data_IF_694654282453
#
_entry.id   IF_694654282453
#
_cell.length_a   1.000
_cell.length_b   1.000
_cell.length_c   1.000
_cell.angle_alpha   90.00
_cell.angle_beta   90.00
_cell.angle_gamma   90.00
#
_symmetry.space_group_name_H-M   'P 1'
#
loop_
_entity.id
_entity.type
_entity.pdbx_description
1 polymer ?
#
# COMPACT_ATOMS: atom_id res chain seq x y z
N UNK A 1 58.41 -3.72 -16.19
CA UNK A 1 56.99 -3.34 -16.43
C UNK A 1 56.03 -4.39 -16.77
N UNK A 2 55.21 -4.85 -15.91
CA UNK A 2 53.75 -5.71 -16.46
C UNK A 2 53.36 -4.97 -17.47
N UNK A 3 53.38 -6.04 -18.42
CA UNK A 3 52.75 -5.21 -20.00
C UNK A 3 51.25 -5.28 -19.81
N UNK A 4 51.12 -3.79 -20.24
CA UNK A 4 49.46 -2.83 -20.53
C UNK A 4 48.93 -4.03 -20.85
N UNK A 5 47.79 -4.39 -19.82
CA UNK A 5 46.93 -5.81 -20.64
C UNK A 5 45.81 -4.56 -21.46
N UNK A 6 45.82 -5.21 -23.13
CA UNK A 6 44.65 -4.06 -23.62
C UNK A 6 43.19 -4.59 -23.25
N UNK A 7 42.70 -3.48 -23.18
CA UNK A 7 41.04 -3.73 -22.96
C UNK A 7 40.52 -4.37 -23.94
N UNK A 8 39.93 -5.52 -23.52
CA UNK A 8 39.25 -6.35 -24.27
C UNK A 8 37.88 -5.35 -25.07
N UNK A 9 37.44 -5.42 -26.59
CA UNK A 9 36.60 -4.96 -27.25
C UNK A 9 34.77 -4.98 -26.27
N UNK A 10 34.99 -6.41 -25.51
CA UNK A 10 33.81 -6.48 -24.90
C UNK A 10 33.63 -5.76 -23.42
N UNK A 11 35.04 -5.62 -23.04
CA UNK A 11 35.22 -4.31 -21.46
C UNK A 11 34.96 -3.00 -22.42
N UNK A 12 35.28 -2.86 -22.98
CA UNK A 12 34.85 -1.20 -23.32
C UNK A 12 33.15 -1.25 -23.79
N UNK A 13 32.78 -2.35 -24.65
CA UNK A 13 31.14 -1.91 -25.04
C UNK A 13 30.45 -2.02 -23.28
N UNK A 14 30.81 -2.86 -22.65
CA UNK A 14 29.93 -3.30 -21.21
C UNK A 14 29.75 -1.62 -20.55
N UNK A 15 31.40 -1.06 -21.04
CA UNK A 15 31.49 0.11 -19.84
C UNK A 15 30.64 1.37 -20.73
N UNK A 16 30.65 1.11 -21.74
CA UNK A 16 29.79 2.16 -22.81
C UNK A 16 28.38 1.78 -22.19
N UNK A 17 28.11 1.47 -22.63
CA UNK A 17 26.89 0.72 -21.89
C UNK A 17 26.52 1.29 -20.39
N UNK A 18 27.01 0.54 -19.60
CA UNK A 18 26.75 1.23 -18.16
C UNK A 18 26.74 3.05 -18.18
N UNK A 19 27.69 3.39 -18.81
CA UNK A 19 27.71 4.99 -18.63
C UNK A 19 26.24 5.30 -19.59
N UNK A 20 26.25 4.96 -20.09
CA UNK A 20 24.63 5.50 -21.27
C UNK A 20 23.62 5.22 -20.62
N UNK A 21 23.15 4.07 -19.67
CA UNK A 21 22.48 3.62 -19.18
C UNK A 21 22.17 4.31 -17.77
N UNK A 22 23.10 4.84 -17.48
CA UNK A 22 23.43 5.19 -15.97
C UNK A 22 22.71 6.60 -16.50
N UNK A 23 23.80 7.44 -17.36
CA UNK A 23 22.95 8.70 -18.18
C UNK A 23 21.51 8.81 -18.35
N UNK A 24 20.80 7.84 -18.51
CA UNK A 24 19.73 7.92 -18.86
C UNK A 24 18.80 7.58 -17.56
N UNK A 25 19.46 7.15 -16.66
CA UNK A 25 18.85 6.80 -15.33
C UNK A 25 18.84 7.76 -14.31
N UNK A 26 19.79 8.41 -14.88
CA UNK A 26 20.40 10.38 -13.77
C UNK A 26 19.45 10.86 -14.53
N UNK A 27 19.03 10.70 -15.47
CA UNK A 27 18.15 11.95 -16.63
C UNK A 27 16.78 11.90 -15.68
N UNK A 28 16.29 10.26 -15.54
CA UNK A 28 14.92 10.33 -15.36
C UNK A 28 14.53 10.50 -13.99
N UNK A 29 15.64 10.13 -13.08
CA UNK A 29 15.58 10.42 -11.62
C UNK A 29 15.73 11.86 -11.50
N UNK A 30 16.20 12.66 -11.92
CA UNK A 30 16.03 14.06 -12.18
C UNK A 30 14.70 15.04 -12.49
N UNK A 31 13.95 14.50 -13.24
CA UNK A 31 12.66 14.58 -14.28
C UNK A 31 11.88 14.20 -12.98
N UNK A 32 11.91 13.32 -12.18
CA UNK A 32 10.83 12.70 -11.31
C UNK A 32 11.12 13.83 -10.31
N UNK A 33 12.27 14.08 -9.50
CA UNK A 33 12.61 14.85 -8.53
C UNK A 33 12.30 16.33 -8.69
N UNK A 34 12.09 17.00 -9.97
CA UNK A 34 11.69 18.08 -10.64
C UNK A 34 10.56 18.44 -10.79
N UNK A 35 9.59 18.01 -11.09
CA UNK A 35 8.06 17.74 -11.49
C UNK A 35 7.74 17.59 -10.06
N UNK A 36 8.07 17.80 -8.78
CA UNK A 36 7.45 18.39 -7.40
C UNK A 36 5.99 17.26 -7.53
N UNK A 37 4.99 17.20 -6.52
CA UNK A 37 4.00 16.01 -5.73
C UNK A 37 3.21 16.13 -6.28
N UNK A 38 2.67 15.04 -7.50
CA UNK A 38 1.91 14.56 -8.17
C UNK A 38 0.25 15.63 -7.82
N UNK A 39 0.47 16.53 -8.76
CA UNK A 39 -1.55 17.04 -8.75
C UNK A 39 -2.75 15.76 -9.33
N UNK A 40 -3.84 15.83 -8.21
CA UNK A 40 -4.56 14.59 -8.57
C UNK A 40 -4.93 14.25 -9.92
N UNK A 41 -4.98 12.89 -10.04
CA UNK A 41 -5.95 12.84 -11.46
C UNK A 41 -4.83 11.98 -12.40
N UNK A 42 -4.77 12.45 -13.59
CA UNK A 42 -4.08 11.92 -14.85
C UNK A 42 -2.74 12.16 -14.64
N UNK A 43 -1.82 12.70 -13.87
CA UNK A 43 -0.66 12.80 -13.52
C UNK A 43 -0.21 11.82 -13.07
N UNK A 44 -0.87 10.95 -12.04
CA UNK A 44 -0.56 9.15 -11.27
C UNK A 44 0.15 8.43 -12.51
N UNK A 45 -1.17 8.44 -13.46
CA UNK A 45 -0.25 7.31 -13.90
C UNK A 45 1.16 7.78 -14.88
N UNK A 46 1.15 8.75 -15.39
CA UNK A 46 2.57 9.12 -16.24
C UNK A 46 3.33 9.08 -15.15
N UNK A 47 3.58 9.39 -14.31
CA UNK A 47 4.45 9.39 -13.14
C UNK A 47 5.08 7.68 -12.70
N UNK A 48 3.42 6.90 -12.42
CA UNK A 48 3.72 5.32 -12.34
C UNK A 48 4.93 4.84 -13.32
N UNK A 49 4.59 5.26 -14.84
CA UNK A 49 5.29 4.72 -16.12
C UNK A 49 7.07 5.21 -15.67
N UNK A 50 7.52 6.66 -15.35
CA UNK A 50 8.44 6.93 -15.53
C UNK A 50 9.25 6.52 -13.67
N UNK A 51 8.32 6.21 -12.96
CA UNK A 51 9.10 5.04 -12.18
C UNK A 51 9.62 3.62 -12.47
N UNK A 52 8.49 3.33 -13.43
CA UNK A 52 8.83 1.76 -13.95
C UNK A 52 10.13 1.76 -14.48
N UNK A 53 10.63 2.77 -15.39
CA UNK A 53 11.10 2.77 -16.38
C UNK A 53 12.90 2.95 -15.23
N UNK A 54 12.48 3.99 -14.40
CA UNK A 54 13.76 4.13 -13.17
C UNK A 54 13.97 2.62 -12.34
N UNK A 55 12.62 1.73 -12.58
CA UNK A 55 13.55 0.82 -11.76
C UNK A 55 13.82 -0.20 -12.45
N UNK A 56 13.75 -0.74 -14.18
CA UNK A 56 13.83 -1.51 -15.20
C UNK A 56 15.31 -0.91 -15.55
N UNK A 57 15.58 0.48 -15.85
CA UNK A 57 17.06 0.91 -16.12
C UNK A 57 17.97 0.70 -15.20
N UNK A 58 17.43 0.76 -13.90
CA UNK A 58 18.65 0.48 -12.17
C UNK A 58 19.24 -1.04 -12.24
N UNK A 59 17.87 -1.74 -12.72
CA UNK A 59 18.19 -3.31 -12.60
C UNK A 59 19.46 -4.01 -13.95
N UNK A 60 18.74 -3.09 -15.36
CA UNK A 60 19.94 -2.84 -16.37
C UNK A 60 21.41 -2.71 -15.90
N UNK A 61 21.41 -1.45 -15.41
CA UNK A 61 23.05 -1.12 -15.04
C UNK A 61 23.90 -2.05 -14.17
N UNK A 62 22.63 -1.86 -13.12
CA UNK A 62 23.66 -3.22 -11.79
C UNK A 62 23.60 -4.68 -13.12
N UNK A 63 22.73 -5.19 -13.50
CA UNK A 63 23.37 -6.37 -14.19
C UNK A 63 24.63 -6.58 -15.21
N UNK A 64 24.55 -5.31 -16.07
CA UNK A 64 25.99 -4.73 -17.05
C UNK A 64 27.25 -4.92 -15.66
N UNK A 65 26.68 -4.18 -14.76
CA UNK A 65 28.14 -4.02 -13.57
C UNK A 65 28.47 -5.13 -13.42
N UNK A 66 27.50 -6.09 -13.07
CA UNK A 66 27.52 -7.26 -12.28
C UNK A 66 28.30 -8.57 -14.11
N UNK A 67 28.50 -8.22 -14.72
CA UNK A 67 28.97 -9.07 -15.90
C UNK A 67 30.31 -8.29 -15.82
N UNK A 68 30.39 -6.84 -15.54
CA UNK A 68 31.73 -6.13 -15.80
C UNK A 68 32.49 -6.56 -14.81
N UNK A 69 32.20 -6.73 -13.65
CA UNK A 69 33.24 -7.08 -12.03
C UNK A 69 33.48 -8.90 -12.37
N UNK A 70 32.42 -9.69 -12.74
CA UNK A 70 32.84 -10.89 -12.88
C UNK A 70 33.78 -11.54 -14.11
N UNK A 71 33.98 -10.52 -15.04
CA UNK A 71 34.91 -10.44 -15.71
C UNK A 71 36.02 -10.13 -15.66
N UNK A 72 36.31 -9.24 -15.21
CA UNK A 72 37.14 -8.56 -14.83
C UNK A 72 37.77 -8.93 -13.30
N UNK A 73 37.07 -10.11 -12.88
CA UNK A 73 38.08 -10.87 -11.92
C UNK A 73 37.70 -10.20 -10.71
N UNK A 74 37.26 -9.24 -10.44
CA UNK A 74 37.45 -8.36 -9.24
C UNK A 74 37.24 -9.17 -7.78
N UNK A 75 38.33 -10.06 -6.67
CA UNK A 75 38.04 -10.44 -5.39
C UNK A 75 37.20 -9.53 -4.32
N UNK A 76 36.00 -10.82 -4.18
CA UNK A 76 35.00 -10.00 -3.61
C UNK A 76 33.99 -9.71 -4.62
N UNK A 77 33.98 -9.26 -5.44
CA UNK A 77 32.88 -8.49 -6.90
C UNK A 77 31.66 -9.07 -6.34
N UNK A 78 31.02 -10.02 -6.14
CA UNK A 78 29.59 -10.66 -5.55
C UNK A 78 29.16 -9.44 -4.00
N UNK A 79 29.85 -9.86 -3.15
CA UNK A 79 30.02 -9.34 -1.94
C UNK A 79 29.57 -7.62 -2.41
N UNK A 80 30.72 -6.98 -2.53
CA UNK A 80 30.89 -5.88 -3.59
C UNK A 80 29.65 -5.18 -4.38
N UNK A 81 29.25 -6.18 -4.85
CA UNK A 81 27.48 -5.85 -5.76
C UNK A 81 26.69 -5.97 -5.33
N UNK A 82 26.12 -6.78 -3.83
CA UNK A 82 25.12 -6.94 -3.25
C UNK A 82 24.95 -5.89 -2.18
N UNK A 83 25.96 -5.41 -1.77
CA UNK A 83 26.53 -4.40 -0.61
C UNK A 83 25.98 -3.31 -1.22
N UNK A 84 26.41 -2.73 -2.43
CA UNK A 84 26.70 -1.51 -3.29
C UNK A 84 25.23 -1.44 -4.23
N UNK A 85 23.80 -2.99 -4.56
CA UNK A 85 22.87 -3.25 -5.06
C UNK A 85 21.78 -2.73 -3.66
N UNK A 86 22.41 -2.83 -2.68
CA UNK A 86 21.42 -2.91 -1.69
C UNK A 86 21.34 -0.91 -0.77
N UNK A 87 22.51 -0.94 -0.97
CA UNK A 87 22.72 0.89 -0.77
C UNK A 87 21.62 1.65 -1.85
N UNK A 88 21.88 1.36 -3.07
CA UNK A 88 21.65 2.16 -4.07
C UNK A 88 19.93 2.03 -4.10
N UNK A 89 19.29 0.92 -3.67
CA UNK A 89 18.19 0.37 -3.55
C UNK A 89 17.81 1.32 -2.42
N UNK A 90 18.32 1.13 -1.39
CA UNK A 90 17.63 1.48 -0.14
C UNK A 90 17.88 3.52 -0.20
N UNK A 91 19.29 3.99 -1.06
CA UNK A 91 18.72 5.48 -1.62
C UNK A 91 18.00 5.65 -2.23
N UNK A 92 17.67 5.20 -3.15
CA UNK A 92 16.44 5.47 -4.21
C UNK A 92 14.85 5.45 -3.65
N UNK A 93 14.67 4.34 -2.20
CA UNK A 93 13.28 4.40 -1.79
C UNK A 93 13.48 6.28 -0.43
N UNK A 94 14.50 6.23 -0.16
CA UNK A 94 14.34 7.35 0.74
C UNK A 94 14.31 9.23 -0.38
N UNK A 95 14.82 8.16 -1.85
CA UNK A 95 14.65 9.67 -2.20
C UNK A 95 12.77 9.72 -2.85
N UNK A 96 12.51 8.77 -3.32
CA UNK A 96 11.37 8.29 -2.93
C UNK A 96 10.06 9.16 -2.11
N UNK A 97 10.34 9.36 -0.85
CA UNK A 97 9.64 9.63 0.32
C UNK A 97 9.83 11.07 0.29
N UNK A 98 10.63 11.73 -0.27
CA UNK A 98 10.60 13.33 -0.23
C UNK A 98 11.40 14.39 0.55
N UNK A 99 11.95 13.89 1.72
CA UNK A 99 12.63 14.40 2.63
C UNK A 99 14.06 14.63 2.69
N UNK A 100 14.83 13.53 1.99
CA UNK A 100 16.31 13.55 1.92
C UNK A 100 16.59 13.41 0.14
N UNK A 101 16.83 14.27 -0.24
CA UNK A 101 16.83 14.00 -1.95
C UNK A 101 18.41 14.02 -2.06
N UNK A 102 19.08 14.93 -1.73
CA UNK A 102 20.37 14.72 -2.55
C UNK A 102 21.58 13.82 -1.53
N UNK A 103 21.09 13.59 0.01
CA UNK A 103 21.77 12.64 0.05
C UNK A 103 21.88 11.05 -0.27
N UNK A 104 20.86 10.85 -0.78
CA UNK A 104 19.85 9.74 -1.04
C UNK A 104 20.34 9.66 -2.70
N UNK A 105 20.85 10.58 -2.94
CA UNK A 105 21.02 10.74 -4.84
C UNK A 105 22.62 10.12 -4.77
N UNK A 106 23.55 10.37 -3.91
CA UNK A 106 25.29 10.12 -3.66
C UNK A 106 25.37 9.04 -4.11
N UNK A 107 24.50 7.74 -3.61
CA UNK A 107 24.63 6.32 -3.47
C UNK A 107 24.64 5.98 -5.14
N UNK A 108 24.07 6.78 -5.91
CA UNK A 108 23.98 6.29 -7.59
C UNK A 108 24.76 6.03 -8.00
N UNK A 109 25.78 7.09 -7.91
CA UNK A 109 27.14 7.06 -8.14
C UNK A 109 28.20 5.91 -7.90
N UNK A 110 27.49 4.73 -7.13
CA UNK A 110 28.09 3.45 -6.83
C UNK A 110 28.65 2.90 -8.31
N UNK A 111 27.69 2.39 -9.33
CA UNK A 111 27.78 1.78 -10.05
C UNK A 111 29.11 2.32 -10.86
N UNK A 112 29.03 4.31 -11.38
CA UNK A 112 30.26 4.49 -12.07
C UNK A 112 31.54 3.87 -11.28
N UNK A 113 31.27 4.14 -9.52
CA UNK A 113 32.72 4.13 -8.83
C UNK A 113 33.48 2.53 -9.33
N UNK A 114 32.61 1.72 -9.21
CA UNK A 114 32.52 0.31 -9.12
C UNK A 114 33.18 -0.26 -10.75
N UNK A 115 32.46 0.49 -11.64
CA UNK A 115 33.00 0.56 -12.94
C UNK A 115 34.70 1.04 -13.39
N UNK A 116 34.92 2.00 -12.56
CA UNK A 116 36.31 3.04 -12.43
C UNK A 116 37.51 1.66 -11.97
N UNK A 117 36.76 0.58 -10.91
CA UNK A 117 37.54 0.14 -10.43
C UNK A 117 37.68 -1.11 -11.11
N UNK A 118 36.77 -1.66 -11.95
CA UNK A 118 36.75 -2.37 -13.02
C UNK A 118 38.00 -2.47 -14.10
N UNK A 119 38.00 -1.18 -14.07
CA UNK A 119 38.57 -0.66 -15.42
C UNK A 119 40.12 -0.61 -15.19
N UNK A 120 40.48 0.10 -13.71
CA UNK A 120 41.31 0.26 -13.21
C UNK A 120 42.11 -0.72 -12.72
N UNK A 121 41.56 -2.39 -13.11
CA UNK A 121 42.86 -3.19 -13.35
C UNK A 121 44.25 -3.32 -14.37
N UNK A 122 43.73 -2.53 -15.30
CA UNK A 122 44.75 -1.85 -16.42
C UNK A 122 45.49 -0.52 -15.69
N UNK A 123 45.21 -0.25 -14.76
CA UNK A 123 45.62 0.65 -14.16
C UNK A 123 45.94 0.18 -12.20
N UNK A 124 46.91 -0.56 -11.60
CA UNK A 124 46.51 -1.66 -10.51
C UNK A 124 46.50 -0.71 -9.43
N UNK A 125 47.66 0.86 -9.52
CA UNK A 125 47.68 1.60 -8.53
C UNK A 125 45.95 2.45 -8.30
N UNK A 126 45.16 2.37 -9.16
CA UNK A 126 43.90 3.16 -8.97
C UNK A 126 43.00 1.75 -7.71
N UNK A 127 42.97 1.19 -8.27
CA UNK A 127 42.12 -0.17 -7.74
C UNK A 127 41.99 -0.21 -6.51
N UNK A 128 42.66 0.07 -5.98
CA UNK A 128 42.36 0.40 -4.02
C UNK A 128 41.83 1.50 -3.88
N UNK A 129 41.96 2.50 -4.21
CA UNK A 129 41.40 3.62 -3.99
C UNK A 129 39.99 4.11 -4.35
N UNK A 130 39.82 3.44 -5.87
CA UNK A 130 38.36 3.75 -6.19
C UNK A 130 37.68 2.63 -5.31
N UNK A 131 37.81 1.67 -5.55
CA UNK A 131 37.05 0.68 -4.27
C UNK A 131 36.38 1.12 -2.91
N UNK A 132 38.04 1.26 -2.28
CA UNK A 132 37.76 2.21 -0.64
C UNK A 132 36.84 3.40 -0.75
N UNK A 133 36.58 4.27 -1.86
CA UNK A 133 36.03 5.65 -2.42
C UNK A 133 34.46 4.90 -2.19
N UNK A 134 34.46 3.73 -3.14
CA UNK A 134 33.21 3.27 -3.01
C UNK A 134 32.11 2.63 -1.88
N UNK A 135 32.80 2.69 -1.10
CA UNK A 135 32.43 2.83 0.78
C UNK A 135 32.04 3.83 1.09
N UNK A 136 32.28 5.11 0.49
CA UNK A 136 31.63 5.94 1.08
C UNK A 136 29.92 6.13 0.65
N UNK A 137 29.72 6.15 -0.34
CA UNK A 137 27.99 6.63 -0.66
C UNK A 137 27.33 5.51 -0.11
N UNK A 138 27.94 3.95 0.27
CA UNK A 138 27.36 2.92 1.32
C UNK A 138 27.24 3.54 2.34
N UNK A 139 28.25 4.35 3.03
CA UNK A 139 28.08 4.54 4.22
C UNK A 139 27.32 5.68 4.57
N UNK A 140 27.41 6.83 3.28
CA UNK A 140 26.38 7.71 3.57
C UNK A 140 24.48 7.29 3.28
N UNK A 141 24.60 6.12 2.33
CA UNK A 141 22.86 5.50 2.22
C UNK A 141 22.68 4.59 3.37
N UNK A 142 23.47 4.21 4.28
CA UNK A 142 23.23 3.33 5.31
C UNK A 142 22.66 4.55 6.53
N UNK A 143 23.31 5.41 6.73
CA UNK A 143 23.31 6.56 8.17
C UNK A 143 22.04 7.44 6.96
N UNK A 144 21.79 7.67 5.93
CA UNK A 144 20.51 8.18 5.67
C UNK A 144 19.27 7.15 5.79
N UNK A 145 19.22 6.35 5.48
CA UNK A 145 18.33 5.49 5.42
C UNK A 145 18.39 5.33 7.22
N UNK A 146 19.24 4.93 7.89
CA UNK A 146 18.88 4.76 9.12
C UNK A 146 18.58 6.23 9.84
N UNK A 147 18.76 7.42 9.73
CA UNK A 147 18.30 8.17 9.88
C UNK A 147 16.69 8.49 9.97
N UNK A 148 16.47 8.36 8.67
CA UNK A 148 15.15 8.43 8.35
C UNK A 148 13.91 7.62 8.72
N UNK A 149 14.84 6.53 8.49
CA UNK A 149 13.79 4.71 9.82
C UNK A 149 13.40 5.44 10.96
N UNK A 150 15.10 5.64 11.53
CA UNK A 150 13.97 6.24 13.15
C UNK A 150 13.40 7.92 13.13
N UNK A 151 13.44 8.74 12.09
CA UNK A 151 12.85 9.78 11.81
C UNK A 151 11.38 9.73 12.02
N UNK A 152 10.86 9.21 10.65
CA UNK A 152 10.12 8.48 10.26
C UNK A 152 9.04 7.71 11.52
N UNK A 153 9.71 6.91 11.50
CA UNK A 153 9.01 5.63 12.70
C UNK A 153 8.82 6.21 14.28
N UNK A 154 9.50 7.54 14.32
CA UNK A 154 9.03 8.10 15.52
C UNK A 154 8.10 9.67 15.35
N UNK A 155 8.08 9.76 14.18
CA UNK A 155 7.03 11.05 13.53
C UNK A 155 6.05 10.29 13.40
N UNK A 156 6.21 9.13 12.94
CA UNK A 156 4.21 8.29 12.74
C UNK A 156 3.79 7.96 14.46
N UNK A 157 4.90 7.51 15.22
CA UNK A 157 4.38 7.23 16.57
C UNK A 157 3.62 8.53 17.25
N UNK A 158 4.25 9.53 17.17
CA UNK A 158 4.43 10.84 17.78
C UNK A 158 2.77 11.22 17.43
N UNK A 159 2.49 11.33 16.04
CA UNK A 159 1.01 11.72 15.09
C UNK A 159 0.57 11.07 15.54
N UNK A 160 0.59 9.84 15.40
CA UNK A 160 -0.51 8.52 15.77
C UNK A 160 -1.38 8.77 17.60
N UNK A 161 -0.38 8.98 18.34
CA UNK A 161 -0.53 9.74 19.38
C UNK A 161 -1.43 10.75 19.73
N UNK A 162 -0.74 11.87 18.91
CA UNK A 162 -1.81 13.00 19.00
C UNK A 162 -2.76 12.76 18.34
N UNK A 163 -3.24 11.69 17.36
CA UNK A 163 -4.39 11.97 16.84
C UNK A 163 -5.43 11.07 17.70
N UNK A 164 -4.75 9.91 18.52
CA UNK A 164 -5.56 9.37 19.21
C UNK A 164 -5.92 9.88 20.25
N UNK A 165 -5.11 10.79 20.87
CA UNK A 165 -5.45 11.91 22.14
C UNK A 165 -6.37 13.23 21.46
N UNK A 166 -6.38 13.56 20.59
CA UNK A 166 -7.50 14.40 20.17
C UNK A 166 -9.00 13.80 19.74
N UNK A 167 -8.87 12.50 19.15
CA UNK A 167 -9.83 11.26 19.04
C UNK A 167 -10.64 10.99 20.71
N UNK A 168 -10.04 10.64 21.62
CA UNK A 168 -10.50 10.63 22.77
C UNK A 168 -11.01 11.58 23.67
N UNK A 169 -10.81 13.18 23.20
CA UNK A 169 -11.53 13.63 23.28
C UNK A 169 -12.82 13.87 23.03
N UNK A 170 -13.11 13.83 21.94
CA UNK A 170 -14.26 13.48 21.15
C UNK A 170 -14.97 12.45 21.69
N UNK A 171 -14.41 11.50 21.76
CA UNK A 171 -14.99 10.20 22.55
C UNK A 171 -15.63 10.65 23.68
N UNK A 172 -14.97 11.42 24.72
CA UNK A 172 -15.70 11.81 25.95
C UNK A 172 -16.93 13.34 25.81
N UNK A 173 -16.98 13.32 24.08
CA UNK A 173 -17.74 14.26 23.68
C UNK A 173 -18.95 13.41 23.10
N UNK A 174 -18.80 12.50 23.00
CA UNK A 174 -20.11 11.58 22.61
C UNK A 174 -21.40 11.27 23.87
N UNK A 175 -22.72 11.97 23.34
CA UNK A 175 -23.96 12.21 23.86
C UNK A 175 -25.20 11.82 23.45
N UNK A 176 -26.40 11.60 24.25
CA UNK A 176 -27.73 12.09 23.49
C UNK A 176 -27.66 13.08 22.49
N UNK A 177 -27.15 13.97 22.67
CA UNK A 177 -27.60 14.90 21.84
C UNK A 177 -27.27 15.01 20.52
N UNK A 178 -26.24 14.45 20.07
CA UNK A 178 -25.73 14.37 18.68
C UNK A 178 -25.80 12.17 18.06
N UNK A 179 -26.67 12.59 16.85
CA UNK A 179 -26.80 11.07 16.30
C UNK A 179 -25.42 10.41 16.12
N UNK A 180 -25.73 9.23 16.08
CA UNK A 180 -24.16 8.21 15.85
C UNK A 180 -23.77 8.34 14.70
N UNK A 181 -23.84 9.21 13.68
CA UNK A 181 -23.48 9.05 12.24
C UNK A 181 -22.46 10.27 12.14
N UNK A 182 -22.74 11.42 13.12
CA UNK A 182 -21.41 12.07 13.47
C UNK A 182 -19.88 11.66 13.86
N UNK A 183 -19.77 10.10 14.78
CA UNK A 183 -18.81 9.52 15.29
C UNK A 183 -18.83 8.90 14.33
N UNK A 184 -18.83 8.33 13.10
CA UNK A 184 -18.30 7.66 12.09
C UNK A 184 -17.11 7.21 12.13
N UNK A 185 -16.21 8.49 12.00
CA UNK A 185 -14.81 9.01 12.11
C UNK A 185 -14.00 8.31 12.81
N UNK A 186 -14.59 7.96 14.05
CA UNK A 186 -13.74 7.42 15.14
C UNK A 186 -14.13 5.84 15.28
N UNK A 187 -14.46 5.34 14.41
CA UNK A 187 -15.02 4.29 14.47
C UNK A 187 -14.02 3.15 13.30
N UNK A 188 -13.53 4.18 12.46
CA UNK A 188 -12.60 3.91 11.29
C UNK A 188 -11.23 3.42 12.02
N UNK A 189 -10.51 2.29 11.48
CA UNK A 189 -9.13 1.67 11.79
C UNK A 189 -8.07 2.23 11.95
N UNK A 190 -8.06 3.29 11.78
CA UNK A 190 -6.84 4.41 11.76
C UNK A 190 -7.23 5.39 12.79
N UNK A 191 -8.39 5.39 13.38
CA UNK A 191 -8.90 6.51 14.25
C UNK A 191 -7.71 5.96 15.79
N UNK A 192 -7.36 5.12 16.10
CA UNK A 192 -6.97 4.43 17.11
C UNK A 192 -7.76 4.52 18.67
N UNK A 193 -9.35 5.14 18.39
CA UNK A 193 -9.93 5.02 19.63
C UNK A 193 -11.41 3.99 19.98
N UNK A 194 -11.17 3.43 18.50
CA UNK A 194 -12.42 2.55 18.02
C UNK A 194 -13.30 1.88 19.05
N UNK A 195 -12.62 1.10 19.51
CA UNK A 195 -13.09 0.19 20.98
C UNK A 195 -13.69 1.22 22.01
N UNK A 196 -13.03 2.58 22.16
CA UNK A 196 -13.40 3.47 22.88
C UNK A 196 -14.45 3.80 22.87
N UNK A 197 -14.48 4.48 20.95
CA UNK A 197 -16.02 4.78 20.68
C UNK A 197 -17.33 3.92 21.24
N UNK A 198 -16.81 3.00 20.37
CA UNK A 198 -18.04 1.86 20.51
C UNK A 198 -18.56 1.37 21.83
N UNK A 199 -17.97 1.26 22.66
CA UNK A 199 -17.90 1.58 24.20
C UNK A 199 -19.05 2.41 24.74
N UNK A 200 -18.77 4.10 24.31
CA UNK A 200 -19.49 4.63 24.63
C UNK A 200 -20.70 5.27 24.10
N UNK A 201 -20.64 5.19 22.62
CA UNK A 201 -21.94 4.94 21.94
C UNK A 201 -22.94 3.28 22.17
N UNK A 202 -22.82 2.27 23.07
CA UNK A 202 -23.36 1.57 23.51
C UNK A 202 -24.33 1.79 24.40
N UNK A 203 -23.99 3.01 25.44
CA UNK A 203 -24.36 3.49 26.34
C UNK A 203 -25.48 5.00 25.89
N UNK A 204 -25.55 5.00 24.13
CA UNK A 204 -26.58 6.14 24.33
C UNK A 204 -27.88 4.92 24.07
N UNK A 205 -28.95 5.49 24.86
CA UNK A 205 -30.49 5.35 24.66
C UNK A 205 -30.81 5.62 23.71
N UNK A 206 -30.28 6.47 22.10
CA UNK A 206 -30.76 6.39 21.22
C UNK A 206 -30.51 5.77 20.31
N UNK A 207 -28.82 5.05 20.29
CA UNK A 207 -28.49 4.28 19.68
C UNK A 207 -29.44 3.01 18.96
N UNK A 208 -30.77 2.77 19.08
CA UNK A 208 -31.09 1.64 18.59
C UNK A 208 -31.57 2.84 17.06
N UNK A 209 -32.79 3.54 17.27
CA UNK A 209 -33.42 4.81 16.40
C UNK A 209 -32.48 5.15 15.46
N UNK A 210 -31.20 5.80 16.00
CA UNK A 210 -30.06 6.01 15.51
C UNK A 210 -29.96 5.24 13.68
N UNK A 211 -29.53 3.69 14.35
CA UNK A 211 -28.92 2.63 13.60
C UNK A 211 -30.03 2.17 12.89
N UNK A 212 -31.38 1.95 13.14
CA UNK A 212 -32.45 2.28 12.59
C UNK A 212 -32.74 3.16 11.39
N UNK A 213 -32.55 4.39 11.44
CA UNK A 213 -32.37 5.35 10.34
C UNK A 213 -31.35 5.47 9.37
N UNK A 214 -29.52 5.28 10.09
CA UNK A 214 -29.08 5.09 8.82
C UNK A 214 -28.84 3.84 8.23
N UNK A 215 -29.57 3.07 8.45
CA UNK A 215 -29.89 1.55 7.59
C UNK A 215 -31.23 1.81 6.89
N UNK A 216 -31.99 2.86 7.07
CA UNK A 216 -33.04 3.44 5.89
C UNK A 216 -32.87 4.59 4.93
N UNK A 217 -31.61 5.28 5.53
CA UNK A 217 -30.80 5.99 4.38
C UNK A 217 -29.67 5.72 3.74
N UNK A 218 -29.04 4.17 4.10
CA UNK A 218 -27.93 3.84 3.87
C UNK A 218 -26.54 4.41 3.79
N UNK A 219 -26.54 4.90 4.97
CA UNK A 219 -25.32 5.15 5.08
C UNK A 219 -23.97 4.78 5.17
N UNK A 220 -23.50 4.45 4.47
CA UNK A 220 -22.12 3.76 4.72
C UNK A 220 -21.50 2.41 5.49
N UNK A 221 -21.02 1.58 5.51
CA UNK A 221 -20.31 1.20 6.98
C UNK A 221 -21.73 0.59 7.82
N UNK A 222 -22.72 1.10 7.93
CA UNK A 222 -23.49 1.03 8.86
C UNK A 222 -23.92 -0.51 9.04
N UNK A 223 -23.85 -1.22 8.22
CA UNK A 223 -24.41 -3.25 8.25
C UNK A 223 -22.86 -3.53 9.35
N UNK A 224 -21.79 -2.91 9.65
CA UNK A 224 -20.68 -3.54 10.08
C UNK A 224 -20.80 -3.00 11.89
N UNK A 225 -21.56 -1.79 11.82
CA UNK A 225 -21.97 -1.41 13.32
C UNK A 225 -22.58 -2.43 13.89
N UNK A 226 -23.98 -2.62 13.28
CA UNK A 226 -25.78 -3.74 13.88
C UNK A 226 -24.40 -4.48 14.85
N UNK A 227 -23.76 -5.49 14.48
CA UNK A 227 -23.47 -6.64 15.42
C UNK A 227 -22.49 -6.07 16.87
N UNK A 228 -21.89 -4.44 16.51
CA UNK A 228 -20.91 -4.15 17.28
C UNK A 228 -22.26 -2.97 18.75
N UNK A 229 -23.04 -2.81 18.13
CA UNK A 229 -23.49 -1.53 19.40
C UNK A 229 -24.52 -2.13 20.43
N UNK A 230 -24.22 -3.47 20.39
CA UNK A 230 -25.55 -4.05 21.49
C UNK A 230 -27.23 -4.06 21.10
N UNK A 231 -27.42 -3.82 19.95
CA UNK A 231 -28.79 -3.47 19.18
C UNK A 231 -29.64 -4.69 19.75
N UNK A 232 -31.47 -4.14 19.45
CA UNK A 232 -32.37 -5.20 19.64
C UNK A 232 -32.49 -5.58 17.90
N UNK A 233 -33.19 -7.18 17.53
CA UNK A 233 -33.58 -7.13 16.71
C UNK A 233 -34.92 -6.80 16.05
N UNK A 234 -35.51 -5.46 16.42
CA UNK A 234 -36.78 -5.16 16.42
C UNK A 234 -37.33 -5.77 15.11
N UNK A 235 -38.41 -5.75 14.86
CA UNK A 235 -39.35 -5.97 13.61
C UNK A 235 -38.95 -4.40 12.44
N UNK A 236 -38.51 -3.21 13.14
CA UNK A 236 -38.40 -2.45 12.27
C UNK A 236 -36.92 -1.88 11.58
N UNK A 237 -35.99 -2.82 12.45
CA UNK A 237 -34.77 -2.70 11.68
C UNK A 237 -34.66 -3.84 10.77
N UNK A 238 -35.23 -5.13 10.97
CA UNK A 238 -35.17 -6.36 10.12
C UNK A 238 -36.07 -5.79 8.67
N UNK A 239 -36.81 -4.59 8.84
CA UNK A 239 -37.80 -4.45 7.85
C UNK A 239 -36.38 -3.56 7.00
N UNK A 240 -35.70 -2.51 7.55
CA UNK A 240 -34.86 -1.81 6.98
C UNK A 240 -33.75 -2.48 6.26
N UNK A 241 -32.89 -3.71 6.92
CA UNK A 241 -32.16 -4.37 6.46
C UNK A 241 -32.73 -5.06 5.59
N UNK A 242 -33.99 -5.84 5.10
CA UNK A 242 -34.32 -6.59 4.19
C UNK A 242 -34.60 -5.33 3.03
N UNK A 243 -34.88 -4.25 3.26
CA UNK A 243 -35.32 -2.81 2.20
C UNK A 243 -33.92 -2.52 1.57
N UNK A 244 -32.92 -2.42 2.20
CA UNK A 244 -31.39 -2.00 1.94
C UNK A 244 -30.72 -3.38 1.28
N UNK A 245 -31.41 -4.69 1.40
CA UNK A 245 -30.98 -6.03 0.71
C UNK A 245 -31.39 -6.07 -0.66
N UNK A 246 -32.94 -5.34 -0.72
CA UNK A 246 -33.61 -5.77 -1.95
C UNK A 246 -32.79 -4.63 -3.08
N UNK A 247 -32.32 -3.37 -2.52
CA UNK A 247 -31.62 -2.56 -3.35
C UNK A 247 -30.23 -2.60 -3.68
N UNK A 248 -29.67 -4.04 -3.14
CA UNK A 248 -28.44 -4.06 -3.36
C UNK A 248 -28.73 -5.64 -4.10
N UNK A 249 -30.01 -6.19 -4.44
CA UNK A 249 -30.01 -7.23 -4.89
C UNK A 249 -30.53 -6.58 -6.36
N UNK A 250 -30.94 -5.63 -6.76
CA UNK A 250 -31.68 -4.96 -7.38
C UNK A 250 -30.50 -3.88 -8.99
N UNK A 251 -29.54 -3.86 -7.70
CA UNK A 251 -28.31 -3.08 -8.37
C UNK A 251 -27.34 -4.23 -8.79
N UNK A 252 -26.75 -5.05 -8.40
CA UNK A 252 -26.33 -6.20 -8.47
C UNK A 252 -26.68 -6.76 -10.04
N UNK A 253 -28.14 -6.76 -10.01
CA UNK A 253 -28.39 -7.34 -11.38
C UNK A 253 -28.39 -6.15 -12.83
N UNK A 254 -28.12 -4.88 -12.64
CA UNK A 254 -27.56 -3.91 -13.21
C UNK A 254 -26.27 -4.41 -13.91
N UNK A 255 -25.00 -5.12 -13.55
CA UNK A 255 -24.22 -5.58 -13.76
C UNK A 255 -23.56 -7.04 -14.18
N UNK A 256 -24.73 -7.77 -14.63
CA UNK A 256 -24.37 -9.10 -14.78
C UNK A 256 -23.15 -9.24 -15.88
N UNK A 257 -22.39 -10.94 -15.05
CA UNK A 257 -21.32 -10.84 -15.30
C UNK A 257 -19.83 -9.85 -14.30
N UNK A 258 -20.21 -9.30 -13.31
CA UNK A 258 -19.46 -8.60 -12.56
C UNK A 258 -18.11 -9.18 -12.24
N UNK A 259 -16.78 -8.96 -11.80
CA UNK A 259 -15.63 -8.87 -11.36
C UNK A 259 -16.13 -9.61 -10.44
N UNK A 260 -15.24 -10.36 -9.38
CA UNK A 260 -15.19 -11.11 -7.74
C UNK A 260 -14.72 -9.31 -6.87
N UNK A 261 -14.26 -8.52 -7.95
CA UNK A 261 -13.85 -7.13 -6.84
C UNK A 261 -14.87 -6.79 -6.46
N UNK A 262 -16.36 -6.52 -7.20
CA UNK A 262 -17.86 -5.95 -7.31
C UNK A 262 -18.44 -7.01 -6.43
N UNK A 263 -18.36 -8.20 -6.19
CA UNK A 263 -18.25 -9.40 -5.03
C UNK A 263 -17.76 -9.24 -3.64
N UNK A 264 -16.61 -8.32 -3.79
CA UNK A 264 -15.97 -8.83 -2.46
C UNK A 264 -16.17 -6.80 -2.06
N UNK A 265 -16.08 -5.89 -2.72
CA UNK A 265 -16.05 -4.59 -2.45
C UNK A 265 -17.17 -3.88 -1.91
N UNK A 266 -18.32 -4.15 -2.65
CA UNK A 266 -19.09 -2.70 -1.86
C UNK A 266 -20.72 -3.51 -1.72
N UNK A 267 -21.11 -4.44 -2.01
CA UNK A 267 -22.70 -4.95 -1.72
C UNK A 267 -22.89 -6.06 -1.49
N UNK A 268 -22.02 -7.37 -1.18
CA UNK A 268 -22.33 -8.52 -0.76
C UNK A 268 -21.51 -8.72 0.57
N UNK A 269 -20.41 -8.65 0.40
CA UNK A 269 -20.34 -9.00 2.08
C UNK A 269 -20.27 -7.88 3.06
N UNK A 270 -20.75 -6.58 3.14
CA UNK A 270 -20.76 -5.63 3.88
C UNK A 270 -22.11 -5.77 4.26
N UNK A 271 -23.16 -6.31 4.16
CA UNK A 271 -24.30 -6.94 5.13
C UNK A 271 -24.14 -8.56 5.57
N UNK A 272 -22.82 -8.87 5.57
CA UNK A 272 -22.81 -10.24 6.24
C UNK A 272 -22.85 -10.64 7.92
N UNK A 273 -22.03 -9.66 8.41
CA UNK A 273 -21.88 -9.22 10.02
C UNK A 273 -23.73 -9.11 10.79
N UNK A 274 -24.16 -8.12 10.02
CA UNK A 274 -26.09 -7.50 10.26
C UNK A 274 -26.48 -8.75 10.12
N UNK A 275 -26.59 -9.83 8.91
CA UNK A 275 -27.26 -10.57 8.79
C UNK A 275 -27.02 -12.25 9.49
N UNK A 276 -25.73 -12.09 10.30
CA UNK A 276 -25.33 -13.16 10.68
C UNK A 276 -25.45 -12.88 12.00
N UNK A 277 -25.81 -11.83 12.98
CA UNK A 277 -26.17 -11.39 13.93
C UNK A 277 -27.74 -11.26 13.99
N UNK A 278 -28.22 -10.71 13.43
CA UNK A 278 -29.99 -11.18 13.13
C UNK A 278 -30.40 -12.07 13.17
N UNK A 279 -29.69 -13.09 12.43
CA UNK A 279 -30.16 -14.80 12.61
C UNK A 279 -29.84 -15.33 13.93
N UNK A 280 -28.82 -14.92 14.19
CA UNK A 280 -28.61 -15.42 16.00
C UNK A 280 -29.42 -15.05 16.83
N UNK A 281 -30.16 -14.26 16.63
CA UNK A 281 -31.02 -13.18 17.54
C UNK A 281 -32.38 -13.64 16.95
N UNK A 282 -32.77 -14.72 16.06
CA UNK A 282 -33.51 -15.05 15.73
C UNK A 282 -34.78 -14.27 14.81
N UNK A 283 -33.76 -12.97 14.42
CA UNK A 283 -34.55 -12.30 13.20
C UNK A 283 -34.21 -12.87 11.85
N UNK A 284 -35.03 -12.46 10.74
CA UNK A 284 -34.56 -13.05 9.46
C UNK A 284 -35.48 -11.95 8.60
N UNK A 285 -34.20 -11.92 7.46
CA UNK A 285 -34.58 -11.33 6.56
C UNK A 285 -34.66 -11.91 5.49
N UNK A 286 -35.64 -12.43 5.25
CA UNK A 286 -35.55 -14.13 3.86
C UNK A 286 -35.72 -13.52 2.80
N UNK A 287 -36.44 -12.58 2.38
CA UNK A 287 -36.82 -11.60 1.09
C UNK A 287 -35.27 -11.24 0.44
N UNK A 288 -34.45 -10.31 1.23
CA UNK A 288 -33.92 -9.65 0.95
C UNK A 288 -32.70 -10.70 0.70
N UNK A 289 -32.52 -11.79 1.20
CA UNK A 289 -31.64 -12.55 1.22
C UNK A 289 -31.71 -13.68 0.14
N UNK A 290 -32.95 -13.74 0.12
CA UNK A 290 -33.27 -14.44 -1.32
C UNK A 290 -33.32 -14.11 -2.65
N UNK A 291 -33.08 -12.38 -2.71
CA UNK A 291 -32.86 -12.07 -3.61
C UNK A 291 -31.80 -11.59 -3.81
N UNK A 292 -30.99 -11.21 -3.04
CA UNK A 292 -29.36 -11.51 -3.00
C UNK A 292 -28.61 -12.65 -3.44
N UNK A 293 -29.21 -13.68 -2.84
CA UNK A 293 -28.74 -15.04 -3.58
C UNK A 293 -29.15 -15.12 -5.30
N UNK A 294 -30.53 -14.97 -5.14
CA UNK A 294 -30.68 -14.84 -7.14
C UNK A 294 -29.78 -14.15 -8.00
N UNK A 295 -29.14 -12.67 -7.58
CA UNK A 295 -28.89 -11.82 -8.46
C UNK A 295 -27.41 -12.45 -8.17
N UNK A 296 -26.66 -13.13 -7.11
CA UNK A 296 -25.43 -13.57 -7.11
C UNK A 296 -25.33 -14.92 -8.34
N UNK A 297 -26.39 -15.43 -8.25
CA UNK A 297 -26.16 -16.66 -9.39
C UNK A 297 -25.79 -16.06 -10.46
N UNK A 298 -26.18 -14.92 -11.04
CA UNK A 298 -25.78 -14.39 -12.19
C UNK A 298 -24.39 -13.87 -12.31
N UNK A 299 -23.66 -13.79 -11.62
CA UNK A 299 -22.12 -13.85 -11.35
C UNK A 299 -21.24 -14.35 -12.30
N UNK A 300 -19.96 -14.42 -12.77
CA UNK A 300 -19.38 -15.34 -13.16
C UNK A 300 -18.84 -16.75 -11.55
N UNK A 301 -18.84 -17.66 -11.85
CA UNK A 301 -18.44 -19.04 -11.42
C UNK A 301 -17.44 -18.89 -11.01
N UNK A 302 -16.90 -18.43 -9.43
CA UNK A 302 -15.39 -18.03 -9.22
C UNK A 302 -16.10 -19.00 -7.76
N UNK A 303 -14.95 -18.77 -7.57
CA UNK A 303 -14.21 -19.70 -5.66
C UNK A 303 -15.56 -18.76 -4.84
N UNK A 304 -14.98 -17.16 -5.05
CA UNK A 304 -16.16 -15.88 -3.97
C UNK A 304 -17.37 -15.93 -4.48
N UNK A 305 -17.64 -16.43 -5.63
CA UNK A 305 -19.24 -16.67 -5.62
C UNK A 305 -19.70 -17.73 -4.75
N UNK A 306 -19.04 -19.06 -5.41
CA UNK A 306 -19.59 -20.30 -4.22
C UNK A 306 -19.07 -19.43 -2.44
N UNK A 307 -18.17 -19.48 -2.26
CA UNK A 307 -18.00 -18.52 -0.81
C UNK A 307 -19.30 -18.05 -0.39
N UNK A 308 -19.81 -17.13 -1.55
CA UNK A 308 -20.70 -16.27 -0.76
C UNK A 308 -22.20 -16.70 -0.62
N UNK A 309 -22.30 -17.49 -1.84
CA UNK A 309 -23.83 -18.47 -1.94
C UNK A 309 -23.69 -19.34 -0.53
N UNK A 310 -22.78 -20.28 -0.16
CA UNK A 310 -22.96 -21.03 1.11
C UNK A 310 -23.34 -20.14 1.96
N UNK A 311 -22.86 -19.14 2.50
CA UNK A 311 -23.39 -18.12 3.42
C UNK A 311 -24.94 -17.71 3.93
N UNK A 312 -25.43 -17.11 2.42
CA UNK A 312 -26.57 -16.92 2.15
C UNK A 312 -27.37 -18.44 2.20
N UNK A 313 -27.04 -19.57 1.88
CA UNK A 313 -27.61 -20.80 1.97
C UNK A 313 -27.81 -21.03 3.24
N UNK A 314 -26.94 -20.59 4.50
CA UNK A 314 -26.59 -21.15 5.91
C UNK A 314 -28.12 -20.34 6.53
N UNK A 315 -27.62 -18.86 5.87
CA UNK A 315 -28.86 -17.89 6.52
C UNK A 315 -30.27 -18.23 6.23
N UNK A 316 -30.76 -18.54 5.24
CA UNK A 316 -31.74 -19.16 4.32
C UNK A 316 -32.22 -20.44 5.40
N UNK A 317 -31.31 -21.36 6.37
CA UNK A 317 -31.81 -22.55 7.09
C UNK A 317 -32.79 -22.51 8.44
#
# INVERSE_FOLDING_TARGET
>A
MPGAKTMSAVTILLTVLMVAFWGLLAFLLYDVVSSGPPMSGEGNYSRGWELLWVYVLTAVVWLVLIVLLQRERIPGGFVVWVVSAAAAFGAYYLFGGGETRWPAAIPLLLPLLLAGAALSGYWSALRMPLLAVAAVPCLIAAGTFTYTWIGQSSGERAGRAEVRARNLRLVAQIDESHPIWQWLRLLADDSGVRDEAIAALRKLNRRQADMEQMVAERVGETMDLIPLLDLQPTPRLQERIDAWLLKDAAYARTKPGGSDEILKGDFMFSALPALHWMHSRGGCCREGISQMRAAALEYRDTKVRARYLKELDDLLR
#
